data_IF_104085517256
#
_entry.id   IF_104085517256
#
_cell.length_a   1.000
_cell.length_b   1.000
_cell.length_c   1.000
_cell.angle_alpha   90.00
_cell.angle_beta   90.00
_cell.angle_gamma   90.00
#
_symmetry.space_group_name_H-M   'P 1'
#
loop_
_entity.id
_entity.type
_entity.pdbx_description
1 polymer ?
#
# COMPACT_ATOMS: atom_id res chain seq x y z
N UNK A 1 28.78 7.05 2.24
CA UNK A 1 27.75 7.28 2.83
C UNK A 1 26.93 6.78 1.89
N UNK A 2 25.95 6.39 1.46
CA UNK A 2 25.00 5.64 0.67
C UNK A 2 24.14 6.50 0.59
N UNK A 3 24.31 7.37 -0.47
CA UNK A 3 23.00 8.56 -0.71
C UNK A 3 21.97 8.04 -0.64
N UNK A 4 21.23 7.88 0.12
CA UNK A 4 19.53 7.46 0.80
C UNK A 4 18.90 7.91 -0.12
N UNK A 5 18.35 7.68 -1.26
CA UNK A 5 17.24 8.09 -2.69
C UNK A 5 15.71 7.44 -1.75
N UNK A 6 15.31 8.26 -1.43
CA UNK A 6 13.71 7.60 -1.42
C UNK A 6 12.82 7.27 -2.24
N UNK A 7 13.06 8.06 -3.41
CA UNK A 7 12.27 7.77 -4.98
C UNK A 7 12.81 6.03 -5.63
N UNK A 8 14.07 5.36 -4.85
CA UNK A 8 14.80 4.62 -5.23
C UNK A 8 13.79 3.18 -4.01
N UNK A 9 13.48 3.63 -3.21
CA UNK A 9 12.51 2.62 -2.33
C UNK A 9 11.01 2.03 -2.78
N UNK A 10 10.62 2.56 -4.01
CA UNK A 10 9.59 2.59 -4.22
C UNK A 10 9.15 1.33 -5.29
N UNK A 11 8.69 0.49 -5.65
CA UNK A 11 8.65 -0.21 -6.65
C UNK A 11 8.32 0.58 -7.73
N UNK A 12 7.52 1.34 -8.24
CA UNK A 12 7.03 2.21 -8.79
C UNK A 12 7.18 3.65 -8.86
N UNK A 13 7.90 4.33 -9.85
CA UNK A 13 8.64 6.07 -9.82
C UNK A 13 7.30 6.77 -9.86
N UNK A 14 6.25 6.14 -10.26
CA UNK A 14 4.29 7.08 -10.66
C UNK A 14 4.13 6.77 -9.18
N UNK A 15 4.19 5.31 -8.46
CA UNK A 15 3.16 5.63 -6.85
C UNK A 15 4.46 6.91 -6.26
N UNK A 16 5.59 6.84 -5.93
CA UNK A 16 6.65 7.80 -5.32
C UNK A 16 6.22 9.51 -5.75
N UNK A 17 5.47 10.17 -7.04
CA UNK A 17 5.61 10.72 -7.42
C UNK A 17 3.90 11.45 -7.06
N UNK A 18 2.81 10.09 -7.06
CA UNK A 18 1.66 10.58 -6.55
C UNK A 18 2.22 11.24 -4.96
N UNK A 19 2.72 9.82 -4.29
CA UNK A 19 2.71 10.32 -2.75
C UNK A 19 3.42 11.80 -2.63
N UNK A 20 4.22 12.12 -3.16
CA UNK A 20 4.79 13.81 -3.19
C UNK A 20 4.16 14.42 -3.58
N UNK A 21 3.29 14.54 -4.59
CA UNK A 21 2.49 15.12 -5.16
C UNK A 21 1.08 15.59 -4.37
N UNK A 22 0.83 14.66 -3.58
CA UNK A 22 -0.10 14.92 -2.17
C UNK A 22 -0.03 15.45 -0.85
N UNK A 23 1.88 14.89 -0.67
CA UNK A 23 2.40 15.93 0.12
C UNK A 23 2.72 17.26 0.16
N UNK A 24 2.76 17.84 -0.95
CA UNK A 24 2.90 19.12 -0.87
C UNK A 24 1.88 19.58 -1.27
N UNK A 25 0.83 19.36 -1.57
CA UNK A 25 -0.69 19.58 -1.43
C UNK A 25 -1.13 19.71 -0.85
N UNK A 26 -1.28 19.04 0.42
CA UNK A 26 -1.50 19.15 1.92
C UNK A 26 -0.72 18.79 2.79
N UNK A 27 0.75 19.07 2.81
CA UNK A 27 1.42 19.24 4.46
C UNK A 27 1.82 17.71 5.17
N UNK A 28 0.79 16.96 4.34
CA UNK A 28 0.50 15.15 5.39
C UNK A 28 0.46 14.69 4.53
N UNK A 29 0.46 13.57 4.42
CA UNK A 29 -0.18 12.24 4.21
C UNK A 29 0.27 11.07 5.20
N UNK A 30 -0.76 10.32 5.14
CA UNK A 30 -1.35 9.33 6.81
C UNK A 30 -1.73 8.16 5.72
N UNK A 31 -1.34 6.84 6.13
CA UNK A 31 -2.07 5.44 5.67
C UNK A 31 -1.99 5.45 4.11
N UNK A 32 -0.90 5.62 3.29
CA UNK A 32 -0.40 5.47 2.22
C UNK A 32 0.02 4.19 1.86
N UNK A 33 -0.42 3.45 1.11
CA UNK A 33 -0.34 2.09 0.90
C UNK A 33 0.02 1.94 -0.50
N UNK A 34 1.76 1.27 -0.11
CA UNK A 34 2.88 1.34 -1.24
C UNK A 34 3.88 -0.10 -1.43
N UNK A 35 3.84 -0.75 -2.52
CA UNK A 35 4.89 -1.52 -2.25
C UNK A 35 6.55 -0.90 -2.50
N UNK A 36 7.00 -1.18 -1.31
CA UNK A 36 8.54 -1.14 -1.19
C UNK A 36 9.36 -1.72 -1.89
N UNK A 37 10.73 -1.47 -2.73
CA UNK A 37 11.50 -2.31 -3.59
C UNK A 37 12.96 -2.77 -2.87
N UNK A 38 13.29 -2.42 -1.64
CA UNK A 38 14.72 -2.45 -1.19
C UNK A 38 15.07 -4.17 -1.15
N UNK A 39 16.27 -4.29 0.09
CA UNK A 39 17.04 -5.62 0.15
C UNK A 39 15.57 -6.79 0.19
N UNK A 40 14.73 -6.40 0.87
CA UNK A 40 13.45 -6.98 1.08
C UNK A 40 11.99 -6.55 0.79
N UNK A 41 11.61 -6.62 -0.15
CA UNK A 41 10.38 -6.25 -0.66
C UNK A 41 9.09 -6.31 -0.05
N UNK A 42 8.53 -5.40 0.31
CA UNK A 42 7.33 -5.63 1.05
C UNK A 42 6.39 -4.68 1.02
N UNK A 43 5.05 -5.02 1.40
CA UNK A 43 3.96 -3.69 1.48
C UNK A 43 4.16 -2.82 2.89
N UNK A 44 4.06 -2.07 2.85
CA UNK A 44 4.04 -0.70 3.35
C UNK A 44 3.00 0.17 3.46
N UNK A 45 2.69 0.76 4.58
CA UNK A 45 1.71 1.88 4.87
C UNK A 45 2.94 2.82 5.24
N UNK A 46 3.09 3.97 4.28
CA UNK A 46 4.01 4.91 4.72
C UNK A 46 2.75 6.50 5.39
N UNK A 47 3.90 6.86 6.05
CA UNK A 47 3.14 8.64 6.72
C UNK A 47 4.36 8.92 6.39
N UNK A 48 3.96 10.51 5.89
CA UNK A 48 5.03 11.65 5.48
C UNK A 48 4.52 13.13 5.90
N UNK A 49 4.94 14.17 6.12
CA UNK A 49 4.56 14.82 6.65
C UNK A 49 5.47 16.41 6.80
N UNK A 50 5.11 17.70 5.98
CA UNK A 50 6.26 18.46 6.08
C UNK A 50 6.19 19.17 7.72
N UNK A 51 7.30 19.52 8.19
CA UNK A 51 7.18 20.25 9.64
C UNK A 51 8.54 21.03 9.74
N UNK A 52 9.07 22.19 10.46
CA UNK A 52 10.21 23.03 10.80
C UNK A 52 10.44 22.05 11.72
N UNK A 53 12.62 22.45 11.63
CA UNK A 53 13.18 21.74 12.48
C UNK A 53 14.59 23.17 12.74
N UNK A 54 14.25 23.66 14.25
CA UNK A 54 15.31 24.71 14.23
C UNK A 54 15.09 25.75 13.53
N UNK A 55 13.80 26.43 12.54
CA UNK A 55 13.15 27.22 11.13
C UNK A 55 13.78 27.12 10.12
N UNK A 56 14.24 25.20 9.76
CA UNK A 56 14.61 24.93 8.71
C UNK A 56 13.01 23.89 8.47
N UNK A 57 12.48 24.47 6.82
CA UNK A 57 11.99 23.01 6.63
C UNK A 57 12.34 21.39 6.33
N UNK A 58 11.47 20.41 6.88
CA UNK A 58 12.25 19.11 6.73
C UNK A 58 10.44 18.41 6.55
N UNK A 59 11.40 17.20 6.13
CA UNK A 59 9.98 16.10 5.87
C UNK A 59 10.37 14.65 6.58
N UNK A 60 9.68 14.67 7.65
CA UNK A 60 9.24 13.68 8.23
C UNK A 60 8.78 12.52 7.32
N UNK A 61 9.48 11.25 7.37
CA UNK A 61 8.96 10.39 6.96
C UNK A 61 9.18 8.75 7.57
N UNK A 62 7.98 8.16 7.68
CA UNK A 62 8.07 6.21 8.39
C UNK A 62 6.99 5.66 7.74
N UNK A 63 7.46 4.70 8.13
CA UNK A 63 6.37 3.07 7.24
C UNK A 63 6.37 1.87 8.15
N UNK A 64 5.68 1.04 7.69
CA UNK A 64 5.19 0.38 8.70
C UNK A 64 5.38 -0.79 7.87
N UNK A 65 5.79 -2.22 7.51
CA UNK A 65 5.38 -3.22 6.91
C UNK A 65 3.91 -4.07 6.88
N UNK A 66 2.94 -4.37 6.18
CA UNK A 66 2.01 -4.53 6.06
C UNK A 66 1.98 -5.81 5.29
N UNK A 67 2.41 -6.28 4.65
CA UNK A 67 2.46 -7.33 4.08
C UNK A 67 1.66 -8.71 4.46
N UNK A 68 2.17 -8.77 5.93
CA UNK A 68 1.20 -9.89 7.11
C UNK A 68 0.08 -9.88 6.75
N UNK A 69 -0.87 -8.69 6.64
CA UNK A 69 -2.18 -7.95 6.57
C UNK A 69 -2.78 -8.27 5.53
N UNK A 70 -2.13 -8.25 4.10
CA UNK A 70 -2.04 -7.89 3.07
C UNK A 70 -2.60 -9.66 2.70
N UNK A 71 -1.58 -10.43 3.38
CA UNK A 71 -1.99 -11.72 3.22
C UNK A 71 -2.68 -12.66 3.41
N UNK A 72 -3.33 -11.97 4.75
CA UNK A 72 -4.23 -12.20 5.13
C UNK A 72 -5.80 -11.77 4.94
N UNK A 73 -5.99 -10.43 4.54
CA UNK A 73 -6.90 -9.80 3.62
C UNK A 73 -7.19 -10.58 2.42
N UNK A 74 -6.06 -11.69 1.91
CA UNK A 74 -5.67 -12.29 0.47
C UNK A 74 -6.74 -13.37 1.10
N UNK A 75 -5.99 -14.29 1.90
CA UNK A 75 -6.97 -15.47 2.66
C UNK A 75 -8.51 -15.55 2.54
N UNK A 76 -9.01 -14.45 3.51
CA UNK A 76 -10.19 -14.12 3.79
C UNK A 76 -10.81 -13.90 3.23
N UNK A 77 -10.36 -13.13 1.71
CA UNK A 77 -11.13 -13.23 -0.01
C UNK A 77 -11.42 -14.28 -0.62
N UNK A 78 -10.14 -15.20 -0.39
CA UNK A 78 -10.40 -16.62 -1.26
C UNK A 78 -11.00 -17.42 0.05
N UNK A 79 -11.34 -17.38 1.03
CA UNK A 79 -12.55 -18.25 1.69
C UNK A 79 -13.48 -17.94 1.03
N UNK A 80 -13.80 -16.07 1.37
CA UNK A 80 -15.10 -15.71 1.02
C UNK A 80 -15.79 -15.93 -0.08
N UNK A 81 -14.83 -16.12 -1.58
CA UNK A 81 -15.43 -16.40 -2.63
C UNK A 81 -15.14 -17.76 -3.26
N UNK A 82 -14.64 -18.75 -2.29
CA UNK A 82 -14.66 -20.20 -2.44
C UNK A 82 -14.63 -20.97 -1.58
N UNK A 83 -15.52 -22.21 -2.09
CA UNK A 83 -15.65 -23.33 -1.31
C UNK A 83 -14.39 -24.08 -0.71
N UNK A 84 -14.59 -24.54 -0.07
CA UNK A 84 -12.91 -24.86 1.32
C UNK A 84 -12.81 -26.26 0.59
N UNK A 85 -14.24 -26.90 0.53
CA UNK A 85 -14.07 -28.55 0.29
C UNK A 85 -13.56 -28.50 -1.95
N UNK A 86 -13.81 -27.25 -2.17
CA UNK A 86 -13.42 -27.74 -4.32
C UNK A 86 -12.31 -26.85 -4.37
N UNK A 87 -12.42 -25.39 -4.49
CA UNK A 87 -11.76 -24.74 -4.58
C UNK A 87 -11.95 -23.48 -5.64
N UNK A 88 -13.78 -24.06 -5.53
CA UNK A 88 -14.29 -23.36 -6.90
C UNK A 88 -14.78 -22.23 -6.11
N UNK A 89 -15.75 -21.20 -6.95
CA UNK A 89 -16.59 -20.46 -6.62
C UNK A 89 -17.48 -20.58 -5.45
N UNK A 90 -17.77 -19.81 -4.60
CA UNK A 90 -19.32 -20.32 -3.53
C UNK A 90 -20.38 -19.75 -4.28
N UNK A 91 -21.01 -20.48 -4.02
CA UNK A 91 -22.88 -20.03 -4.43
C UNK A 91 -22.72 -18.42 -4.20
N UNK A 92 -22.35 -18.21 -3.56
CA UNK A 92 -22.60 -16.57 -2.84
C UNK A 92 -21.81 -15.91 -4.22
N UNK A 93 -20.49 -15.98 -4.76
CA UNK A 93 -19.53 -15.48 -5.08
C UNK A 93 -20.28 -15.40 -6.40
N UNK A 94 -21.04 -17.03 -6.79
CA UNK A 94 -21.07 -17.27 -8.68
C UNK A 94 -22.37 -16.34 -8.85
N UNK A 95 -23.43 -15.77 -7.73
CA UNK A 95 -24.30 -15.07 -8.03
C UNK A 95 -24.23 -13.91 -8.11
N UNK A 96 -23.69 -13.57 -6.82
CA UNK A 96 -22.72 -12.12 -7.14
C UNK A 96 -22.26 -11.47 -8.44
N UNK A 97 -21.44 -12.99 -9.30
CA UNK A 97 -20.52 -12.64 -10.75
C UNK A 97 -21.76 -12.53 -11.35
N UNK A 98 -22.68 -13.51 -11.55
CA UNK A 98 -23.72 -13.61 -12.17
C UNK A 98 -24.91 -11.92 -12.62
N UNK A 99 -25.46 -11.21 -11.32
CA UNK A 99 -26.07 -10.31 -11.00
C UNK A 99 -25.17 -8.67 -12.14
N UNK A 100 -23.78 -8.84 -11.69
CA UNK A 100 -22.60 -7.94 -12.19
C UNK A 100 -22.94 -7.90 -13.97
N UNK A 101 -23.22 -9.22 -14.58
CA UNK A 101 -23.10 -9.36 -16.30
C UNK A 101 -24.27 -9.08 -16.68
N UNK A 102 -25.38 -8.48 -15.75
CA UNK A 102 -26.75 -8.21 -16.11
C UNK A 102 -26.77 -6.74 -16.41
#
# INVERSE_FOLDING_TARGET
QDDFNLPRLFASTSEYSRLQNALEARGQVDGWEAQLCGETPCWAVICARHLEIDGEPATLIWCYDISRRKAMEQELRLLASTDTLTGLHNRHSFLHQAELML
#
